data_IF_713402631127
#
_entry.id   IF_713402631127
#
_cell.length_a   1.000
_cell.length_b   1.000
_cell.length_c   1.000
_cell.angle_alpha   90.00
_cell.angle_beta   90.00
_cell.angle_gamma   90.00
#
_symmetry.space_group_name_H-M   'P 1'
#
loop_
_entity.id
_entity.type
_entity.pdbx_description
1 polymer ?
#
# COMPACT_ATOMS: atom_id res chain seq x y z
N UNK A 1 -57.68 -5.35 18.81
CA UNK A 1 -56.33 -5.92 18.83
C UNK A 1 -55.76 -5.61 20.27
N UNK A 2 -55.19 -6.23 20.61
CA UNK A 2 -54.98 -6.41 22.53
C UNK A 2 -53.64 -5.33 22.44
N UNK A 3 -53.61 -4.99 23.62
CA UNK A 3 -52.66 -4.24 24.16
C UNK A 3 -51.00 -4.90 24.08
N UNK A 4 -50.75 -5.98 24.12
CA UNK A 4 -50.01 -6.62 24.70
C UNK A 4 -49.07 -6.74 22.93
N UNK A 5 -49.93 -6.52 21.40
CA UNK A 5 -49.24 -6.25 20.45
C UNK A 5 -48.41 -4.95 19.91
N UNK A 6 -49.24 -3.87 20.70
CA UNK A 6 -48.67 -2.19 20.85
C UNK A 6 -46.98 -2.26 21.47
N UNK A 7 -47.18 -3.25 22.16
CA UNK A 7 -45.84 -3.24 23.36
C UNK A 7 -44.94 -3.96 22.66
N UNK A 8 -45.24 -4.85 22.21
CA UNK A 8 -43.98 -6.04 21.52
C UNK A 8 -43.33 -5.16 20.00
N UNK A 9 -44.44 -4.35 19.29
CA UNK A 9 -44.07 -3.48 17.98
C UNK A 9 -43.08 -2.55 18.48
N UNK A 10 -43.09 -1.53 19.62
CA UNK A 10 -42.41 -0.37 20.26
C UNK A 10 -40.72 -1.00 20.51
N UNK A 11 -41.15 -2.26 21.26
CA UNK A 11 -39.37 -2.91 21.92
C UNK A 11 -38.54 -3.10 20.86
N UNK A 12 -39.12 -3.58 19.62
CA UNK A 12 -38.98 -4.32 18.52
C UNK A 12 -37.92 -2.90 17.33
N UNK A 13 -38.27 -1.47 17.90
CA UNK A 13 -37.73 -0.51 16.88
C UNK A 13 -36.59 -0.07 17.95
N UNK A 14 -36.73 -0.01 19.16
CA UNK A 14 -35.90 0.35 20.18
C UNK A 14 -34.62 -0.22 20.21
N UNK A 15 -34.88 -1.43 19.85
CA UNK A 15 -33.84 -2.38 19.39
C UNK A 15 -33.00 -2.39 18.33
N UNK A 16 -33.28 -1.80 17.06
CA UNK A 16 -33.05 -1.86 16.20
C UNK A 16 -32.31 -0.51 16.05
N UNK A 17 -32.18 0.39 16.85
CA UNK A 17 -32.03 1.73 17.05
C UNK A 17 -30.50 1.51 17.80
N UNK A 18 -29.98 0.87 18.75
CA UNK A 18 -28.74 0.05 18.86
C UNK A 18 -28.04 -0.05 18.18
N UNK A 19 -28.08 -0.64 17.18
CA UNK A 19 -27.39 -1.77 16.38
C UNK A 19 -27.13 -0.54 15.18
N UNK A 20 -26.95 0.13 15.30
CA UNK A 20 -26.10 1.47 14.44
C UNK A 20 -24.62 1.23 14.09
N UNK A 21 -24.00 0.44 13.38
CA UNK A 21 -22.65 0.07 13.01
C UNK A 21 -21.86 1.44 13.81
N UNK A 22 -21.53 1.36 14.81
CA UNK A 22 -20.40 2.34 15.56
C UNK A 22 -18.97 2.01 14.75
N UNK A 23 -18.61 1.89 13.55
CA UNK A 23 -17.53 1.50 12.91
C UNK A 23 -17.48 2.18 11.51
N UNK A 24 -18.26 2.85 11.04
CA UNK A 24 -17.94 3.81 9.88
C UNK A 24 -17.49 5.27 10.46
N UNK A 25 -16.61 4.48 11.02
CA UNK A 25 -15.33 5.74 11.39
C UNK A 25 -14.57 6.12 9.83
N UNK A 26 -15.00 7.26 9.62
CA UNK A 26 -14.36 7.80 8.29
C UNK A 26 -13.10 7.34 7.88
N UNK A 27 -12.96 6.06 7.06
CA UNK A 27 -12.03 5.55 6.61
C UNK A 27 -11.27 6.25 5.59
N UNK A 28 -10.18 6.76 5.85
CA UNK A 28 -9.63 7.83 4.90
C UNK A 28 -9.59 7.61 3.76
N UNK A 29 -10.65 8.32 2.97
CA UNK A 29 -10.34 8.16 1.33
C UNK A 29 -9.17 8.61 0.53
N UNK A 30 -7.74 7.37 0.79
CA UNK A 30 -6.73 7.84 0.45
C UNK A 30 -6.40 8.16 -1.29
N UNK A 31 -7.22 8.31 -1.77
CA UNK A 31 -7.64 8.01 -3.33
C UNK A 31 -7.95 9.91 -3.16
N UNK A 32 -9.03 10.67 -2.72
CA UNK A 32 -9.24 11.77 -2.80
C UNK A 32 -8.18 12.79 -2.21
N UNK A 33 -7.51 12.06 -1.41
CA UNK A 33 -6.21 12.87 -0.79
C UNK A 33 -5.10 12.84 -1.37
N UNK A 34 -4.86 11.58 -2.48
CA UNK A 34 -3.70 11.55 -3.54
C UNK A 34 -3.82 12.69 -4.58
N UNK A 35 -5.59 12.82 -5.01
CA UNK A 35 -6.05 13.89 -5.96
C UNK A 35 -5.88 15.20 -5.20
N UNK A 36 -5.73 15.53 -4.30
CA UNK A 36 -5.88 16.91 -3.83
C UNK A 36 -4.37 17.17 -3.38
N UNK A 37 -3.64 16.21 -3.45
CA UNK A 37 -1.99 16.34 -3.54
C UNK A 37 -1.39 16.34 -4.68
N UNK A 38 -1.96 15.67 -5.85
CA UNK A 38 -1.50 16.08 -6.98
C UNK A 38 -1.85 17.58 -7.79
N UNK A 39 -3.36 17.64 -7.61
CA UNK A 39 -3.84 19.12 -8.12
C UNK A 39 -2.94 20.58 -7.24
N UNK A 40 -2.22 20.33 -5.61
CA UNK A 40 -1.44 21.00 -5.22
C UNK A 40 -0.38 21.46 -6.15
N UNK A 41 0.21 20.09 -6.33
CA UNK A 41 1.69 19.95 -6.98
C UNK A 41 1.84 20.52 -8.14
N UNK A 42 0.23 20.33 -9.24
CA UNK A 42 0.60 21.00 -10.45
C UNK A 42 -0.06 22.41 -10.24
N UNK A 43 -0.88 22.87 -9.53
CA UNK A 43 -0.92 24.22 -9.25
C UNK A 43 -0.07 25.11 -8.81
N UNK A 44 0.07 24.68 -7.46
CA UNK A 44 1.35 25.47 -6.38
C UNK A 44 2.72 25.43 -6.16
N UNK A 45 3.02 24.38 -6.90
CA UNK A 45 4.39 23.95 -6.90
C UNK A 45 5.00 24.95 -8.01
N UNK A 46 6.32 24.89 -7.49
CA UNK A 46 7.37 26.12 -8.56
C UNK A 46 7.40 25.51 -9.88
N UNK A 47 7.75 23.88 -10.07
CA UNK A 47 7.85 23.87 -11.28
C UNK A 47 6.25 23.14 -12.52
N UNK A 48 5.23 23.30 -11.63
CA UNK A 48 3.56 23.13 -11.92
C UNK A 48 3.66 21.86 -13.04
N UNK A 49 4.23 20.67 -13.09
CA UNK A 49 4.57 19.60 -13.93
C UNK A 49 3.48 18.90 -13.51
N UNK A 50 2.93 18.67 -14.76
CA UNK A 50 1.95 17.68 -15.16
C UNK A 50 2.30 16.71 -14.63
N UNK A 51 1.07 15.72 -13.66
CA UNK A 51 1.01 14.60 -13.89
C UNK A 51 0.34 13.20 -14.42
N UNK A 52 1.39 12.97 -15.54
CA UNK A 52 1.10 12.27 -16.32
C UNK A 52 1.66 10.81 -16.74
N UNK A 53 1.91 10.19 -17.46
CA UNK A 53 2.71 9.10 -18.00
C UNK A 53 4.10 9.36 -17.32
N UNK A 54 4.70 10.14 -17.36
CA UNK A 54 6.05 10.48 -17.30
C UNK A 54 6.25 10.28 -15.77
N UNK A 55 5.03 10.87 -15.14
CA UNK A 55 5.05 11.14 -13.95
C UNK A 55 5.09 10.08 -13.18
N UNK A 56 3.96 9.33 -13.61
CA UNK A 56 3.59 7.79 -12.88
C UNK A 56 5.07 7.10 -13.72
N UNK A 57 5.71 7.15 -14.49
CA UNK A 57 6.89 6.10 -14.50
C UNK A 57 7.89 6.76 -13.17
N UNK A 58 7.92 7.73 -12.89
CA UNK A 58 8.48 8.16 -11.89
C UNK A 58 8.41 8.18 -10.54
N UNK A 59 7.04 8.25 -10.47
CA UNK A 59 6.13 7.59 -9.30
C UNK A 59 6.28 6.19 -9.01
N UNK A 60 6.26 5.31 -10.07
CA UNK A 60 6.12 4.27 -9.58
C UNK A 60 8.01 3.89 -9.38
N UNK A 61 9.00 4.24 -9.74
CA UNK A 61 10.38 4.20 -9.58
C UNK A 61 11.01 4.50 -7.86
N UNK A 62 10.47 5.52 -8.17
CA UNK A 62 10.52 6.27 -6.55
C UNK A 62 9.90 5.47 -5.55
N UNK A 63 8.39 4.20 -5.63
CA UNK A 63 8.23 4.29 -4.67
C UNK A 63 8.47 2.95 -4.27
N UNK A 64 9.47 1.97 -5.74
CA UNK A 64 10.02 1.34 -5.40
C UNK A 64 11.36 1.03 -4.91
N UNK A 65 11.87 2.16 -5.44
CA UNK A 65 13.28 2.30 -4.58
C UNK A 65 13.22 2.99 -3.06
N UNK A 66 11.88 3.89 -2.57
CA UNK A 66 11.73 3.82 -1.16
C UNK A 66 11.26 2.57 -0.32
N UNK A 67 10.40 1.53 -1.24
CA UNK A 67 10.46 0.14 -0.61
C UNK A 67 11.81 -0.98 -0.60
N UNK A 68 12.33 -1.02 -1.82
CA UNK A 68 13.48 -1.84 -1.34
C UNK A 68 14.95 -1.27 -2.62
N UNK A 69 15.19 -0.43 -1.56
CA UNK A 69 16.58 0.26 -2.18
C UNK A 69 17.76 -0.56 -2.05
N UNK A 70 17.97 -1.45 -1.52
CA UNK A 70 19.20 -2.09 -1.79
C UNK A 70 18.87 -3.43 -2.34
N UNK A 71 17.46 -3.41 -3.20
CA UNK A 71 16.97 -4.68 -4.42
C UNK A 71 17.25 -5.99 -3.24
N UNK A 72 16.92 -6.36 -2.31
CA UNK A 72 17.05 -7.31 -1.63
C UNK A 72 15.80 -8.48 -1.48
N UNK A 73 14.90 -7.06 -1.31
CA UNK A 73 13.00 -8.21 -1.56
C UNK A 73 12.64 -8.54 -2.48
N UNK A 74 12.45 -7.51 -3.55
CA UNK A 74 11.46 -7.96 -4.74
C UNK A 74 12.12 -9.04 -5.41
N UNK A 75 11.28 -9.49 -6.11
CA UNK A 75 11.84 -10.63 -7.26
C UNK A 75 11.93 -9.19 -8.74
N UNK A 76 12.63 -9.74 -9.49
CA UNK A 76 12.55 -9.60 -11.11
C UNK A 76 11.26 -9.57 -11.65
N UNK A 77 10.48 -10.36 -11.49
CA UNK A 77 9.26 -11.02 -11.57
C UNK A 77 7.82 -10.05 -11.19
N UNK A 78 8.00 -9.84 -9.69
CA UNK A 78 7.41 -8.68 -9.03
C UNK A 78 7.62 -7.48 -9.70
N UNK A 79 9.09 -7.16 -10.26
CA UNK A 79 8.95 -5.51 -10.52
C UNK A 79 8.58 -5.67 -11.88
N UNK A 80 9.18 -6.55 -12.67
CA UNK A 80 8.26 -6.16 -14.55
C UNK A 80 6.80 -6.61 -14.15
N UNK A 81 6.20 -7.09 -13.19
CA UNK A 81 4.59 -7.03 -12.98
C UNK A 81 4.13 -5.72 -12.62
N UNK A 82 4.73 -5.19 -11.91
CA UNK A 82 4.16 -3.70 -11.32
C UNK A 82 4.67 -3.22 -12.41
N UNK A 83 5.52 -2.95 -13.00
CA UNK A 83 5.73 -1.72 -14.48
C UNK A 83 4.62 -2.09 -15.77
N UNK A 84 4.61 -3.57 -15.73
CA UNK A 84 3.06 -3.85 -16.70
C UNK A 84 1.88 -3.36 -16.29
N UNK A 85 1.72 -3.37 -15.01
CA UNK A 85 0.84 -3.22 -14.54
C UNK A 85 0.68 -1.44 -13.91
N UNK A 86 1.23 -0.38 -14.00
CA UNK A 86 1.57 0.47 -12.80
C UNK A 86 2.24 1.33 -13.61
N UNK A 87 3.21 1.39 -14.45
CA UNK A 87 3.91 2.44 -15.49
C UNK A 87 3.69 3.36 -15.42
N UNK A 88 2.39 3.80 -16.79
CA UNK A 88 2.24 4.22 -17.24
C UNK A 88 0.53 4.37 -16.85
N UNK A 89 0.28 4.26 -15.75
CA UNK A 89 -1.40 3.98 -15.28
C UNK A 89 -1.38 4.74 -13.58
N UNK A 90 -0.43 5.29 -12.98
CA UNK A 90 -0.92 5.75 -11.88
C UNK A 90 -1.59 7.08 -11.47
N UNK A 91 -1.20 7.91 -12.86
CA UNK A 91 -1.60 9.10 -13.39
C UNK A 91 -3.30 9.01 -13.21
N UNK A 92 -3.74 8.04 -14.16
CA UNK A 92 -5.30 7.75 -14.28
C UNK A 92 -5.85 7.47 -13.42
N UNK A 93 -5.31 6.57 -12.79
CA UNK A 93 -5.49 5.65 -11.12
C UNK A 93 -5.96 6.90 -10.27
N UNK A 94 -5.34 7.81 -9.81
CA UNK A 94 -4.98 8.83 -8.82
C UNK A 94 -6.35 10.27 -9.43
N UNK A 95 -6.27 10.03 -10.87
CA UNK A 95 -7.43 10.96 -11.48
C UNK A 95 -8.87 10.76 -10.82
N UNK A 96 -8.85 9.00 -10.98
CA UNK A 96 -9.84 8.86 -10.93
C UNK A 96 -10.29 8.46 -9.41
N UNK A 97 -9.43 8.87 -8.40
CA UNK A 97 -9.63 8.68 -6.99
C UNK A 97 -9.23 6.68 -6.60
N UNK A 98 -8.31 6.73 -7.09
CA UNK A 98 -7.56 5.29 -6.68
C UNK A 98 -6.30 5.53 -6.90
N UNK A 99 -5.97 4.29 -5.55
CA UNK A 99 -4.37 4.21 -5.62
C UNK A 99 -4.05 2.76 -5.24
N UNK A 100 -4.26 1.96 -6.48
CA UNK A 100 -4.02 0.57 -5.97
C UNK A 100 -2.59 0.18 -6.15
N UNK A 101 -2.03 0.74 -7.33
CA UNK A 101 -0.32 0.59 -7.01
C UNK A 101 0.18 0.58 -5.38
N UNK A 102 -0.35 1.16 -4.61
CA UNK A 102 0.54 1.58 -3.54
C UNK A 102 0.04 0.74 -2.21
N UNK A 103 -1.65 -0.10 -2.31
CA UNK A 103 -1.44 -1.18 -1.71
C UNK A 103 -1.26 -2.77 -1.95
N UNK A 104 -1.29 -2.76 -3.62
CA UNK A 104 -0.81 -4.12 -4.20
C UNK A 104 0.47 -4.16 -4.02
N UNK A 105 1.88 -3.11 -4.27
CA UNK A 105 3.49 -3.14 -4.11
C UNK A 105 3.08 -3.20 -2.65
N UNK A 106 2.93 -2.77 -1.78
CA UNK A 106 3.37 -2.55 -0.68
C UNK A 106 2.93 -4.19 0.23
N UNK A 107 1.78 -4.74 -0.31
CA UNK A 107 1.77 -5.76 -0.40
C UNK A 107 2.54 -7.31 -0.45
N UNK A 108 2.65 -7.06 -1.71
CA UNK A 108 3.76 -7.90 -1.90
C UNK A 108 4.94 -7.45 -1.52
N UNK A 109 5.25 -6.34 -1.34
CA UNK A 109 6.71 -6.02 -0.08
C UNK A 109 6.66 -6.54 1.25
N UNK A 110 5.68 -6.48 1.92
CA UNK A 110 5.41 -7.23 3.37
C UNK A 110 5.90 -8.64 3.17
N UNK A 111 4.77 -9.38 1.88
CA UNK A 111 5.29 -10.69 1.89
C UNK A 111 6.94 -11.34 1.50
N UNK A 112 7.58 -10.23 0.81
CA UNK A 112 8.98 -10.50 0.41
C UNK A 112 10.04 -10.25 1.82
N UNK A 113 9.63 -9.30 2.68
CA UNK A 113 9.89 -8.95 3.79
C UNK A 113 10.09 -10.12 4.84
N UNK A 114 8.79 -10.99 5.07
CA UNK A 114 8.82 -12.32 5.96
C UNK A 114 8.90 -13.32 5.30
N UNK A 115 9.05 -13.21 3.94
CA UNK A 115 9.44 -14.50 3.23
C UNK A 115 11.36 -14.48 3.63
N UNK A 116 11.88 -13.35 3.46
CA UNK A 116 13.23 -13.20 3.84
C UNK A 116 13.61 -12.78 5.38
N UNK A 117 13.40 -13.01 6.17
CA UNK A 117 13.32 -12.91 7.60
C UNK A 117 13.25 -14.64 7.63
N UNK A 118 12.18 -15.32 7.27
CA UNK A 118 12.43 -16.63 7.48
C UNK A 118 13.38 -17.57 7.16
N UNK A 119 13.87 -17.13 6.02
CA UNK A 119 15.03 -17.47 5.61
C UNK A 119 16.19 -17.25 6.27
N UNK A 120 16.60 -16.35 6.51
CA UNK A 120 17.26 -15.32 7.18
C UNK A 120 17.76 -16.23 8.26
N UNK A 121 16.44 -16.62 9.67
CA UNK A 121 15.93 -17.42 10.43
C UNK A 121 16.67 -19.00 10.21
N UNK A 122 16.15 -19.52 9.08
CA UNK A 122 16.32 -20.94 8.67
C UNK A 122 18.12 -20.97 8.38
N UNK A 123 18.72 -19.76 8.13
CA UNK A 123 20.53 -20.07 7.24
C UNK A 123 21.41 -19.52 8.80
N UNK A 124 20.41 -18.79 9.95
CA UNK A 124 21.08 -18.09 10.67
C UNK A 124 21.68 -19.32 11.85
N UNK A 125 22.32 -20.88 12.32
CA UNK A 125 22.43 -21.24 12.49
C UNK A 125 23.98 -21.34 13.37
N UNK A 126 23.75 -21.11 14.85
CA UNK A 126 24.68 -20.67 15.80
C UNK A 126 26.06 -21.68 15.34
N UNK A 127 27.09 -21.18 15.16
CA UNK A 127 28.56 -21.88 14.93
C UNK A 127 28.63 -21.90 13.56
N UNK A 128 27.78 -22.10 12.78
CA UNK A 128 28.34 -22.28 11.05
C UNK A 128 29.35 -21.28 10.52
N UNK A 129 29.32 -20.47 11.18
CA UNK A 129 30.18 -18.79 10.21
C UNK A 129 31.72 -19.16 10.78
N UNK A 130 32.43 -18.96 10.04
CA UNK A 130 34.01 -19.21 10.27
C UNK A 130 34.30 -18.15 9.92
N UNK A 131 34.08 -17.53 9.60
CA UNK A 131 34.48 -15.89 8.93
C UNK A 131 36.22 -15.68 8.62
N UNK A 132 36.74 -17.03 7.66
CA UNK A 132 37.90 -16.86 7.65
C UNK A 132 38.09 -16.60 6.03
N UNK A 133 37.41 -16.03 5.13
CA UNK A 133 37.67 -15.80 4.09
C UNK A 133 38.01 -14.62 3.13
N UNK A 134 38.44 -14.42 2.19
CA UNK A 134 38.87 -12.51 1.47
C UNK A 134 37.66 -11.94 1.28
N UNK A 135 35.94 -13.08 1.08
CA UNK A 135 34.89 -12.31 0.86
C UNK A 135 34.23 -10.88 0.94
N UNK A 136 34.17 -10.13 0.21
CA UNK A 136 33.06 -8.58 0.31
C UNK A 136 32.02 -9.03 -0.41
N UNK A 137 31.04 -7.82 0.50
CA UNK A 137 30.30 -7.22 0.02
C UNK A 137 29.92 -6.06 0.06
N UNK A 138 28.81 -6.02 -1.20
CA UNK A 138 29.30 -4.50 -1.62
C UNK A 138 27.81 -3.89 -0.65
N UNK A 139 28.04 -2.51 -0.24
CA UNK A 139 27.35 -1.83 0.60
C UNK A 139 26.00 -1.39 -0.06
N UNK A 140 26.19 -0.49 -1.16
CA UNK A 140 25.27 -0.21 -2.35
C UNK A 140 25.66 -1.17 -3.28
N UNK A 141 24.48 -1.27 -3.99
CA UNK A 141 24.12 -2.04 -5.12
C UNK A 141 22.73 -0.68 -6.02
#
# INVERSE_FOLDING_TARGET
>A
MSPASLLRLFTLVLLAAHLSPASAQNETQYGDLAQRVVSMLEEEHFLREPFNDKMSERTLNSYLEALDYSRIYFTKEDIDGFRDKFELRIDDQVRNGGIPAAFEIFSVYEKRVRDRVELAGKLAVPGTFTYDSDRTVAISR
#
